data_IF_766494711178
#
_entry.id   IF_766494711178
#
_cell.length_a   1.000
_cell.length_b   1.000
_cell.length_c   1.000
_cell.angle_alpha   90.00
_cell.angle_beta   90.00
_cell.angle_gamma   90.00
#
_symmetry.space_group_name_H-M   'P 1'
#
loop_
_entity.id
_entity.type
_entity.pdbx_description
1 polymer ?
#
# COMPACT_ATOMS: atom_id res chain seq x y z
N UNK A 1 9.23 22.58 -9.36
CA UNK A 1 8.69 21.32 -9.45
C UNK A 1 7.63 20.95 -8.82
N UNK A 2 6.52 21.52 -8.35
CA UNK A 2 5.03 21.15 -7.32
C UNK A 2 4.28 20.25 -7.89
N UNK A 3 4.26 20.29 -8.77
CA UNK A 3 2.99 18.77 -9.62
C UNK A 3 3.56 17.51 -9.57
N UNK A 4 4.70 16.89 -9.69
CA UNK A 4 5.40 15.54 -9.64
C UNK A 4 4.54 15.11 -8.25
N UNK A 5 4.69 15.36 -7.01
CA UNK A 5 5.14 14.84 -5.34
C UNK A 5 3.51 14.78 -5.16
N UNK A 6 2.95 15.22 -5.34
CA UNK A 6 1.04 15.39 -5.18
C UNK A 6 0.90 14.00 -6.13
N UNK A 7 0.89 14.46 -7.19
CA UNK A 7 0.58 12.98 -8.21
C UNK A 7 1.13 11.83 -8.19
N UNK A 8 2.11 11.72 -7.80
CA UNK A 8 3.68 10.63 -6.90
C UNK A 8 2.49 9.84 -5.82
N UNK A 9 2.60 10.94 -4.65
CA UNK A 9 1.82 10.04 -3.17
C UNK A 9 0.17 9.89 -3.72
N UNK A 10 -0.28 10.45 -4.34
CA UNK A 10 -1.72 10.97 -4.47
C UNK A 10 -2.44 9.16 -5.24
N UNK A 11 -1.74 9.19 -6.61
CA UNK A 11 -2.16 8.56 -7.55
C UNK A 11 -1.45 6.98 -7.25
N UNK A 12 -0.33 6.64 -6.94
CA UNK A 12 0.39 5.73 -6.52
C UNK A 12 -0.04 4.77 -5.32
N UNK A 13 -0.39 5.51 -4.79
CA UNK A 13 -0.72 4.63 -3.02
C UNK A 13 -1.86 4.96 -2.66
N UNK A 14 -2.91 5.70 -3.55
CA UNK A 14 -4.32 5.21 -3.16
C UNK A 14 -4.84 4.28 -3.94
N UNK A 15 -4.47 4.11 -4.72
CA UNK A 15 -4.90 3.28 -5.92
C UNK A 15 -4.53 1.44 -5.75
N UNK A 16 -3.67 1.20 -4.73
CA UNK A 16 -3.38 -0.33 -4.25
C UNK A 16 -4.18 0.04 -2.90
N UNK A 17 -4.32 0.79 -2.17
CA UNK A 17 -4.84 0.85 -1.00
C UNK A 17 -6.16 1.17 -1.02
N UNK A 18 -7.43 1.67 -1.84
CA UNK A 18 -8.87 1.00 -2.65
C UNK A 18 -8.82 0.01 -2.97
N UNK A 19 -8.00 -0.83 -3.61
CA UNK A 19 -8.12 -2.24 -4.40
C UNK A 19 -7.75 -2.93 -2.96
N UNK A 20 -6.88 -2.81 -2.21
CA UNK A 20 -6.68 -3.71 -0.89
C UNK A 20 -7.90 -3.41 0.35
N UNK A 21 -8.58 -2.66 0.27
CA UNK A 21 -9.39 -2.18 1.18
C UNK A 21 -10.92 -3.00 0.29
N UNK A 22 -11.20 -2.49 -0.99
CA UNK A 22 -12.55 -3.53 -1.44
C UNK A 22 -12.35 -4.77 -1.39
N UNK A 23 -10.84 -5.22 -1.59
CA UNK A 23 -10.67 -7.10 -1.29
C UNK A 23 -10.89 -7.85 0.20
N UNK A 24 -10.39 -7.11 0.86
CA UNK A 24 -10.09 -7.75 2.24
C UNK A 24 -11.88 -7.17 2.79
N UNK A 25 -13.15 -6.26 2.13
CA UNK A 25 -14.70 -5.79 2.58
C UNK A 25 -15.04 -7.49 1.65
N UNK A 26 -14.61 -7.36 0.44
CA UNK A 26 -15.15 -8.47 -0.22
C UNK A 26 -15.21 -9.95 0.24
N UNK A 27 -13.75 -10.28 0.96
CA UNK A 27 -13.36 -11.50 2.00
C UNK A 27 -14.47 -11.82 2.86
N UNK A 28 -14.39 -10.79 3.62
CA UNK A 28 -15.15 -10.44 4.69
C UNK A 28 -16.45 -10.74 4.44
N UNK A 29 -17.21 -10.27 3.19
CA UNK A 29 -18.14 -10.25 3.58
C UNK A 29 -18.44 -11.90 2.72
N UNK A 30 -17.58 -12.61 1.84
CA UNK A 30 -17.76 -13.79 1.81
C UNK A 30 -17.99 -14.56 2.82
N UNK A 31 -16.60 -14.50 3.75
CA UNK A 31 -16.73 -15.58 4.68
C UNK A 31 -17.74 -15.30 6.06
N UNK A 32 -18.67 -14.17 5.69
CA UNK A 32 -19.81 -14.27 6.64
C UNK A 32 -21.23 -15.48 5.41
N UNK A 33 -20.91 -15.09 4.30
CA UNK A 33 -22.11 -15.51 3.43
C UNK A 33 -22.15 -17.08 3.14
N UNK A 34 -20.44 -17.20 3.67
CA UNK A 34 -19.87 -18.79 3.32
C UNK A 34 -20.29 -19.86 5.11
N UNK A 35 -20.36 -19.07 5.95
CA UNK A 35 -20.33 -19.27 7.53
C UNK A 35 -22.02 -20.47 7.61
N UNK A 36 -23.22 -19.44 6.29
CA UNK A 36 -24.47 -20.27 6.73
C UNK A 36 -24.39 -21.14 5.66
N UNK A 37 -23.38 -21.36 4.64
CA UNK A 37 -23.36 -22.33 3.51
C UNK A 37 -22.37 -23.72 4.07
N UNK A 38 -22.87 -24.02 5.00
CA UNK A 38 -21.65 -24.95 5.50
C UNK A 38 -21.84 -26.11 5.20
N UNK A 39 -21.80 -26.62 3.45
CA UNK A 39 -21.80 -27.54 2.80
C UNK A 39 -20.34 -27.59 2.05
N UNK A 40 -19.96 -28.53 2.71
CA UNK A 40 -18.45 -29.10 2.07
C UNK A 40 -17.91 -29.58 0.91
N UNK A 41 -17.89 -28.72 0.00
CA UNK A 41 -17.38 -28.77 -1.33
C UNK A 41 -16.32 -28.50 -1.77
N UNK A 42 -15.23 -29.34 -1.65
CA UNK A 42 -13.63 -29.41 -2.24
C UNK A 42 -13.91 -29.02 -3.34
N UNK A 43 -13.54 -27.89 -3.57
CA UNK A 43 -13.13 -26.91 -5.24
C UNK A 43 -11.66 -26.99 -5.56
N UNK A 44 -11.42 -26.88 -7.18
CA UNK A 44 -10.15 -26.83 -8.00
C UNK A 44 -9.91 -24.87 -7.76
N UNK A 45 -8.44 -24.62 -7.87
CA UNK A 45 -7.79 -23.87 -7.32
C UNK A 45 -8.00 -22.55 -8.08
N UNK A 46 -8.84 -23.06 -9.78
CA UNK A 46 -8.81 -21.55 -10.75
C UNK A 46 -10.81 -22.27 -10.43
N UNK A 47 -11.31 -22.79 -9.93
CA UNK A 47 -12.49 -22.49 -9.57
C UNK A 47 -12.66 -21.39 -8.31
N UNK A 48 -12.35 -21.63 -7.29
CA UNK A 48 -11.41 -20.76 -6.54
C UNK A 48 -11.24 -19.66 -6.44
N UNK A 49 -10.23 -19.27 -7.28
CA UNK A 49 -9.89 -18.06 -8.45
C UNK A 49 -10.92 -17.20 -8.90
N UNK A 50 -11.62 -17.68 -9.61
CA UNK A 50 -12.50 -17.14 -10.65
C UNK A 50 -14.32 -16.83 -9.00
N UNK A 51 -14.02 -17.61 -8.77
CA UNK A 51 -15.41 -17.36 -7.67
C UNK A 51 -14.56 -15.75 -6.38
N UNK A 52 -13.61 -16.90 -6.01
CA UNK A 52 -13.01 -14.86 -5.14
C UNK A 52 -12.17 -13.95 -5.80
N UNK A 53 -12.70 -13.28 -6.76
CA UNK A 53 -11.30 -12.16 -7.20
C UNK A 53 -10.71 -11.58 -6.35
N UNK A 54 -11.20 -11.10 -4.65
CA UNK A 54 -10.57 -10.41 -3.88
C UNK A 54 -9.62 -11.22 -4.07
N UNK A 55 -8.72 -12.37 -3.91
CA UNK A 55 -7.74 -13.20 -4.09
C UNK A 55 -6.46 -12.27 -5.22
N UNK A 56 -7.34 -11.90 -6.35
CA UNK A 56 -6.29 -11.18 -7.42
C UNK A 56 -5.65 -9.54 -7.30
N UNK A 57 -7.33 -9.01 -5.98
CA UNK A 57 -7.24 -7.57 -5.89
C UNK A 57 -6.15 -7.53 -4.99
N UNK A 58 -6.03 -8.28 -3.69
CA UNK A 58 -5.38 -9.02 -2.62
C UNK A 58 -4.29 -8.58 -3.31
N UNK A 59 -3.47 -9.67 -3.76
CA UNK A 59 -2.01 -9.52 -4.24
C UNK A 59 -1.69 -8.25 -4.91
N UNK A 60 -2.64 -7.57 -5.79
CA UNK A 60 -2.05 -6.64 -6.60
C UNK A 60 -1.65 -5.64 -5.32
N UNK A 61 -2.86 -5.41 -4.46
CA UNK A 61 -2.50 -3.94 -3.46
C UNK A 61 -1.32 -4.10 -2.71
N UNK A 62 -1.35 -5.67 -2.05
CA UNK A 62 -0.22 -6.14 -1.27
C UNK A 62 1.26 -6.03 -2.22
N UNK A 63 1.24 -6.11 -3.28
CA UNK A 63 2.89 -5.85 -4.31
C UNK A 63 2.86 -4.69 -4.57
N UNK A 64 1.88 -3.80 -4.93
CA UNK A 64 1.97 -2.22 -5.46
C UNK A 64 2.60 -1.72 -4.07
N UNK A 65 1.38 -1.40 -2.74
CA UNK A 65 1.78 -0.51 -2.12
C UNK A 65 3.00 -0.69 -1.93
N UNK A 66 3.82 -1.69 -0.66
CA UNK A 66 5.54 -1.47 -0.68
C UNK A 66 6.07 -1.24 -1.83
N UNK A 67 6.03 -1.32 -2.69
CA UNK A 67 6.53 -1.17 -3.97
C UNK A 67 6.74 0.91 -4.10
N UNK A 68 5.16 1.01 -4.32
CA UNK A 68 4.96 2.73 -4.03
C UNK A 68 5.87 3.46 -3.22
N UNK A 69 5.73 2.67 -1.49
CA UNK A 69 6.58 3.49 -0.59
C UNK A 69 8.29 3.18 -0.65
N UNK A 70 8.41 1.94 -1.39
CA UNK A 70 9.84 1.97 -1.78
C UNK A 70 10.34 3.32 -2.90
N UNK A 71 9.68 3.14 -4.00
CA UNK A 71 10.07 4.64 -5.04
C UNK A 71 9.88 5.98 -4.05
N UNK A 72 8.86 6.36 -3.14
CA UNK A 72 8.94 7.36 -2.80
C UNK A 72 10.30 7.45 -1.85
N UNK A 73 10.65 6.38 -1.18
CA UNK A 73 11.10 6.60 -0.21
C UNK A 73 12.86 6.86 -1.04
N UNK A 74 12.96 6.21 -2.54
CA UNK A 74 14.19 6.43 -3.13
C UNK A 74 14.09 7.79 -4.01
N UNK A 75 13.00 8.22 -4.41
CA UNK A 75 12.64 9.91 -4.62
C UNK A 75 13.25 10.63 -3.97
N UNK A 76 12.67 10.96 -2.44
CA UNK A 76 13.19 11.44 -1.31
C UNK A 76 14.97 11.29 -1.42
N UNK A 77 15.24 10.23 -1.31
CA UNK A 77 16.95 9.82 -0.91
C UNK A 77 17.72 10.65 -2.29
N UNK A 78 17.41 10.56 -3.20
CA UNK A 78 17.29 11.09 -4.82
C UNK A 78 17.40 12.61 -4.40
N UNK A 79 16.52 13.19 -4.04
CA UNK A 79 16.56 14.36 -4.07
C UNK A 79 17.14 15.11 -3.14
N UNK A 80 17.34 14.06 -1.54
CA UNK A 80 18.42 14.91 -0.79
C UNK A 80 19.80 14.37 -0.94
N UNK A 81 20.28 13.59 -1.50
CA UNK A 81 21.58 13.02 -1.61
C UNK A 81 21.92 13.82 -3.21
N UNK A 82 21.35 14.07 -4.09
CA UNK A 82 21.75 14.55 -5.07
C UNK A 82 21.08 15.49 -5.85
N UNK A 83 20.65 16.91 -5.37
CA UNK A 83 19.75 17.62 -5.73
C UNK A 83 19.99 17.79 -7.40
N UNK A 84 21.10 17.77 -8.04
CA UNK A 84 21.45 18.32 -9.51
C UNK A 84 21.18 17.28 -10.21
N UNK A 85 21.11 16.31 -10.25
CA UNK A 85 21.04 15.17 -10.77
C UNK A 85 19.08 14.72 -10.59
N UNK A 86 18.24 14.90 -9.50
CA UNK A 86 17.00 15.57 -9.25
C UNK A 86 16.26 16.17 -10.18
N UNK A 87 17.03 17.58 -10.31
CA UNK A 87 16.32 18.56 -11.09
C UNK A 87 16.35 17.98 -12.38
N UNK A 88 16.63 17.18 -12.94
CA UNK A 88 16.94 16.59 -14.39
C UNK A 88 15.83 15.59 -14.36
N UNK A 89 15.07 14.98 -13.31
CA UNK A 89 13.92 14.22 -13.65
C UNK A 89 12.57 15.54 -14.08
N UNK A 90 12.11 14.52 -15.05
CA UNK A 90 11.17 15.00 -15.28
C UNK A 90 9.63 13.91 -14.63
N UNK A 91 8.33 14.62 -14.51
CA UNK A 91 7.33 13.89 -14.40
C UNK A 91 6.70 12.69 -15.14
N UNK A 92 7.43 13.07 -16.12
CA UNK A 92 6.87 11.90 -16.96
C UNK A 92 8.14 10.34 -16.43
N UNK A 93 9.43 11.30 -15.98
CA UNK A 93 9.94 10.03 -15.45
C UNK A 93 9.29 9.04 -13.96
N UNK A 94 8.80 9.89 -13.79
CA UNK A 94 7.69 9.94 -12.39
C UNK A 94 6.19 8.70 -12.43
N UNK A 95 5.87 9.21 -13.79
CA UNK A 95 4.84 8.12 -14.25
C UNK A 95 5.06 7.28 -14.76
N UNK A 96 6.45 6.94 -15.96
CA UNK A 96 6.92 5.47 -15.66
C UNK A 96 7.50 4.67 -14.66
N UNK A 97 7.61 5.06 -14.02
CA UNK A 97 8.15 4.62 -12.48
C UNK A 97 6.95 4.40 -11.75
N UNK A 98 5.91 5.04 -11.61
CA UNK A 98 4.51 4.10 -10.99
C UNK A 98 3.83 3.20 -11.99
N UNK A 99 3.91 3.53 -13.13
CA UNK A 99 3.40 2.49 -14.46
C UNK A 99 4.41 0.68 -14.09
N UNK A 100 5.76 1.33 -14.29
CA UNK A 100 6.49 0.10 -13.89
C UNK A 100 6.26 -0.68 -12.79
N UNK A 101 5.79 -0.30 -11.58
CA UNK A 101 5.37 -0.76 -10.58
C UNK A 101 3.94 -1.15 -10.31
N UNK A 102 2.98 -0.61 -11.36
CA UNK A 102 1.44 -1.41 -11.60
C UNK A 102 1.52 -2.64 -12.51
N UNK A 103 2.38 -2.46 -13.49
CA UNK A 103 3.16 -3.64 -14.56
C UNK A 103 3.56 -4.66 -13.91
N UNK A 104 4.50 -4.81 -12.48
CA UNK A 104 5.21 -5.89 -12.00
C UNK A 104 4.05 -6.45 -11.30
N UNK A 105 3.11 -5.46 -10.21
CA UNK A 105 1.87 -5.93 -9.52
C UNK A 105 1.04 -7.06 -10.39
N UNK A 106 0.61 -6.39 -11.47
CA UNK A 106 0.27 -7.24 -12.55
C UNK A 106 0.84 -8.03 -12.88
N UNK A 107 1.85 -8.97 -13.60
CA UNK A 107 2.86 -9.50 -13.63
C UNK A 107 2.58 -10.59 -12.50
N UNK A 108 2.86 -10.60 -11.30
CA UNK A 108 2.70 -11.02 -9.78
C UNK A 108 1.56 -11.99 -10.05
N UNK A 109 0.25 -11.50 -10.36
CA UNK A 109 -1.12 -11.42 -10.34
C UNK A 109 -1.34 -12.77 -11.55
N UNK A 110 -0.69 -12.06 -12.85
CA UNK A 110 -0.68 -13.08 -13.73
C UNK A 110 0.23 -14.38 -13.49
N UNK A 111 1.17 -14.32 -12.89
CA UNK A 111 1.92 -15.85 -12.58
C UNK A 111 1.46 -16.52 -11.31
N UNK A 112 0.57 -16.00 -10.67
CA UNK A 112 -0.46 -17.13 -9.82
C UNK A 112 -1.60 -16.93 -10.29
N UNK A 113 -2.36 -16.63 -11.51
CA UNK A 113 -3.27 -17.41 -12.12
C UNK A 113 -2.17 -18.65 -13.19
N UNK A 114 -1.32 -18.36 -13.46
CA UNK A 114 -1.08 -19.48 -14.20
C UNK A 114 -0.45 -20.46 -13.10
N UNK A 115 0.31 -20.44 -12.30
CA UNK A 115 0.57 -21.52 -11.34
C UNK A 115 -0.24 -22.27 -10.49
N UNK A 116 -1.97 -21.48 -9.92
CA UNK A 116 -2.94 -21.86 -9.75
C UNK A 116 -3.50 -22.80 -10.99
N UNK A 117 -3.20 -22.50 -12.04
CA UNK A 117 -4.01 -23.32 -13.39
C UNK A 117 -2.84 -24.74 -12.93
N UNK A 118 -1.93 -24.57 -13.32
CA UNK A 118 -0.78 -25.58 -13.41
C UNK A 118 -0.91 -26.86 -12.18
N UNK A 119 -1.42 -26.22 -10.97
CA UNK A 119 -1.75 -26.95 -9.76
C UNK A 119 -3.00 -27.44 -9.50
N UNK A 120 -3.97 -27.41 -10.78
CA UNK A 120 -5.35 -27.24 -10.39
C UNK A 120 -5.68 -28.88 -10.35
N UNK A 121 -4.63 -29.62 -11.32
CA UNK A 121 -4.75 -31.08 -11.25
C UNK A 121 -3.86 -31.95 -9.99
N UNK A 122 -3.25 -31.38 -8.73
CA UNK A 122 -2.30 -31.83 -7.83
C UNK A 122 -3.90 -31.78 -6.74
N UNK A 123 -4.49 -31.33 -6.23
CA UNK A 123 -5.14 -31.23 -4.71
C UNK A 123 -6.23 -29.96 -4.85
N UNK A 124 -7.08 -30.67 -4.40
CA UNK A 124 -8.50 -29.47 -3.90
C UNK A 124 -8.10 -28.91 -2.54
N UNK A 125 -8.96 -27.81 -2.92
CA UNK A 125 -8.78 -26.97 -1.93
C UNK A 125 -9.98 -26.84 -0.92
N UNK A 126 -9.83 -26.45 0.22
CA UNK A 126 -10.96 -25.82 0.71
C UNK A 126 -11.81 -25.43 0.51
N UNK A 127 -13.01 -25.33 0.61
CA UNK A 127 -14.22 -24.37 -0.15
C UNK A 127 -14.08 -23.04 0.25
N UNK A 128 -13.40 -22.58 1.28
CA UNK A 128 -13.21 -21.11 2.09
C UNK A 128 -11.97 -20.46 1.24
N UNK A 129 -11.28 -21.34 0.54
CA UNK A 129 -10.23 -20.61 -0.52
C UNK A 129 -9.55 -19.58 0.11
N UNK A 130 -8.60 -19.86 1.46
CA UNK A 130 -7.52 -19.66 2.06
C UNK A 130 -6.52 -19.13 0.66
N UNK A 131 -6.16 -17.80 0.91
CA UNK A 131 -4.97 -17.61 -0.01
C UNK A 131 -3.39 -18.29 0.04
N UNK A 132 -3.10 -18.63 1.07
CA UNK A 132 -2.04 -19.50 1.04
C UNK A 132 -2.11 -21.05 0.52
N UNK A 133 -3.75 -21.73 0.34
CA UNK A 133 -3.72 -22.69 -0.01
C UNK A 133 -4.50 -22.64 -1.71
N UNK A 134 -4.65 -21.50 -2.00
CA UNK A 134 -4.98 -21.06 -3.48
C UNK A 134 -3.23 -21.17 -4.46
N UNK A 135 -2.60 -20.68 -3.56
CA UNK A 135 -1.05 -20.00 -4.28
C UNK A 135 -0.32 -20.86 -4.32
N UNK A 136 -0.49 -21.96 -2.92
CA UNK A 136 0.60 -22.67 -2.11
C UNK A 136 1.71 -21.98 -1.68
N UNK A 137 2.24 -22.68 -0.42
CA UNK A 137 2.87 -22.20 0.55
C UNK A 137 4.30 -21.67 -0.55
N UNK A 138 4.82 -22.10 -0.87
CA UNK A 138 6.22 -21.52 -1.19
C UNK A 138 6.49 -20.50 -2.16
N UNK A 139 4.95 -20.03 -2.74
CA UNK A 139 5.04 -18.72 -3.83
C UNK A 139 4.58 -17.83 -2.33
N UNK A 140 3.85 -18.01 -1.65
CA UNK A 140 3.16 -16.97 -0.96
C UNK A 140 4.50 -16.70 0.02
N UNK A 141 5.02 -18.00 0.13
CA UNK A 141 6.76 -17.21 1.16
C UNK A 141 7.42 -16.22 0.25
N UNK A 142 7.58 -16.79 -1.05
CA UNK A 142 8.68 -15.44 -1.77
C UNK A 142 7.79 -14.24 -1.90
N UNK A 143 6.27 -14.22 -1.57
CA UNK A 143 5.65 -12.73 -1.95
C UNK A 143 5.75 -11.59 -0.38
N UNK A 144 5.59 -13.03 0.25
CA UNK A 144 5.49 -12.37 1.54
C UNK A 144 7.45 -11.53 2.09
N UNK A 145 8.05 -12.66 1.18
CA UNK A 145 9.80 -11.70 1.83
C UNK A 145 9.62 -10.87 0.86
N UNK A 146 9.58 -10.81 -0.48
CA UNK A 146 9.34 -9.10 -1.22
C UNK A 146 8.50 -8.30 -0.78
N UNK A 147 8.02 -8.49 0.07
CA UNK A 147 6.93 -7.38 1.29
C UNK A 147 8.30 -6.72 2.12
N UNK A 148 9.04 -7.74 2.52
CA UNK A 148 9.30 -7.39 3.60
C UNK A 148 10.84 -6.63 3.38
N UNK A 149 11.51 -7.51 2.04
CA UNK A 149 12.40 -6.58 1.68
C UNK A 149 12.61 -5.27 1.28
N UNK A 150 11.33 -5.36 0.30
CA UNK A 150 10.75 -3.72 -0.40
C UNK A 150 10.74 -2.48 1.39
N UNK A 151 9.90 -3.22 2.29
CA UNK A 151 9.93 -2.63 3.47
C UNK A 151 11.12 -2.03 4.18
N UNK A 152 12.07 -3.00 4.52
CA UNK A 152 13.34 -2.83 4.80
C UNK A 152 14.20 -1.78 3.97
N UNK A 153 14.18 -1.74 2.66
CA UNK A 153 14.98 -1.08 1.90
C UNK A 153 14.43 0.38 1.56
N UNK A 154 13.31 0.62 2.11
CA UNK A 154 12.32 2.01 2.23
C UNK A 154 12.75 2.26 3.47
N UNK A 155 12.54 1.89 4.50
CA UNK A 155 13.14 2.37 5.35
C UNK A 155 15.16 2.65 6.01
N UNK A 156 15.88 1.61 5.05
CA UNK A 156 17.19 2.50 4.54
C UNK A 156 17.08 4.14 4.51
N UNK A 157 16.64 3.89 2.57
CA UNK A 157 16.63 5.31 2.11
C UNK A 157 15.59 6.36 3.32
N UNK A 158 14.70 6.14 3.64
CA UNK A 158 14.24 7.34 4.64
C UNK A 158 15.24 7.61 5.68
N UNK A 159 15.36 6.91 6.42
CA UNK A 159 17.21 7.49 7.47
C UNK A 159 18.11 7.83 6.73
N UNK A 160 18.18 7.17 5.58
CA UNK A 160 19.11 7.91 4.76
C UNK A 160 18.92 9.62 4.75
N UNK A 161 17.79 9.54 4.03
CA UNK A 161 17.22 11.21 3.59
C UNK A 161 17.36 12.39 4.22
N UNK A 162 16.43 11.51 5.91
CA UNK A 162 16.28 12.16 7.19
C UNK A 162 17.81 12.74 7.43
N UNK A 163 18.79 11.95 7.56
CA UNK A 163 20.28 11.73 8.51
C UNK A 163 20.45 12.81 7.39
N UNK A 164 20.80 12.95 5.80
CA UNK A 164 21.26 13.88 5.09
C UNK A 164 20.41 15.26 5.46
N UNK A 165 19.22 15.47 4.76
CA UNK A 165 18.67 16.64 5.73
C UNK A 165 18.90 17.26 7.01
N UNK A 166 19.11 16.21 7.82
CA UNK A 166 19.69 16.95 9.46
C UNK A 166 21.20 17.56 8.86
N UNK A 167 21.76 16.93 8.44
CA UNK A 167 23.40 17.67 8.21
C UNK A 167 23.73 18.38 7.45
N UNK A 168 22.27 18.35 6.17
CA UNK A 168 22.26 19.88 5.30
C UNK A 168 22.21 21.00 6.52
N UNK A 169 21.30 20.78 7.30
CA UNK A 169 20.57 21.78 7.84
C UNK A 169 21.55 22.47 8.80
N UNK A 170 22.16 21.47 9.42
CA UNK A 170 23.28 21.78 10.49
C UNK A 170 24.24 22.71 9.94
N UNK A 171 24.85 22.00 8.67
CA UNK A 171 25.82 22.64 7.95
C UNK A 171 25.40 24.24 6.56
N UNK A 172 24.32 24.47 6.57
CA UNK A 172 24.10 25.28 5.69
C UNK A 172 23.43 26.67 6.30
N UNK A 173 23.97 27.25 7.64
CA UNK A 173 23.30 28.13 8.28
C UNK A 173 23.71 29.59 8.11
N UNK A 174 24.56 29.56 7.00
CA UNK A 174 24.63 30.79 6.38
C UNK A 174 24.40 31.53 4.96
N UNK A 175 23.41 30.75 4.68
CA UNK A 175 23.18 30.82 2.80
C UNK A 175 21.86 31.27 2.66
N UNK A 176 21.43 32.21 2.32
CA UNK A 176 19.99 33.00 2.46
C UNK A 176 19.46 32.32 0.90
N UNK A 177 20.05 32.12 -0.17
CA UNK A 177 19.79 31.89 -1.31
C UNK A 177 19.12 30.35 -1.46
N UNK A 178 19.74 29.59 -0.41
CA UNK A 178 19.13 27.98 -0.61
C UNK A 178 17.67 27.78 -0.13
N UNK A 179 17.30 28.68 0.77
CA UNK A 179 16.22 28.80 1.51
C UNK A 179 14.48 28.32 0.96
N UNK A 180 14.27 28.48 -0.24
CA UNK A 180 13.13 28.48 -0.78
C UNK A 180 12.86 27.33 -1.20
N UNK A 181 13.72 26.49 -1.97
CA UNK A 181 13.69 24.51 -2.06
C UNK A 181 14.10 23.91 -0.74
N UNK A 182 15.08 24.34 0.13
CA UNK A 182 14.88 24.08 1.24
C UNK A 182 13.65 23.59 2.44
N UNK A 183 12.80 24.64 2.25
CA UNK A 183 11.43 24.97 2.65
C UNK A 183 10.53 23.49 3.08
N UNK A 184 10.69 22.95 1.47
CA UNK A 184 9.07 22.29 0.96
C UNK A 184 9.94 20.90 1.10
N UNK A 185 11.08 20.61 0.32
CA UNK A 185 11.60 19.43 0.54
C UNK A 185 11.84 18.61 1.95
N UNK A 186 12.19 19.15 3.15
CA UNK A 186 12.31 18.67 4.16
C UNK A 186 10.83 18.08 4.66
N UNK A 187 9.67 19.06 4.45
CA UNK A 187 8.08 19.17 4.99
C UNK A 187 7.82 17.61 4.29
N UNK A 188 7.91 17.08 2.88
CA UNK A 188 8.03 16.24 2.24
C UNK A 188 8.68 15.00 3.18
N UNK A 189 9.90 15.02 2.89
CA UNK A 189 10.94 13.82 3.49
C UNK A 189 10.02 13.22 4.69
N UNK A 190 9.90 14.31 5.72
CA UNK A 190 9.21 14.10 7.20
C UNK A 190 8.27 13.33 6.92
N UNK A 191 7.47 13.78 5.85
CA UNK A 191 5.91 13.15 5.63
C UNK A 191 5.81 11.35 5.19
N UNK A 192 6.72 11.18 4.53
CA UNK A 192 7.09 9.94 3.46
C UNK A 192 7.81 9.22 4.61
N UNK A 193 8.65 9.70 5.68
CA UNK A 193 9.46 9.33 6.96
C UNK A 193 7.92 8.40 7.66
N UNK A 194 6.93 9.35 7.89
CA UNK A 194 5.68 8.86 8.62
C UNK A 194 5.48 7.93 8.33
N UNK A 195 4.80 7.74 6.92
CA UNK A 195 4.13 6.82 5.94
C UNK A 195 5.05 5.70 6.08
N UNK A 196 6.20 5.61 6.00
CA UNK A 196 7.36 4.15 5.81
C UNK A 196 7.46 3.90 7.11
N UNK A 197 7.69 4.86 8.07
CA UNK A 197 7.81 3.75 9.44
C UNK A 197 6.13 3.51 10.32
N UNK A 198 5.14 3.97 9.51
CA UNK A 198 4.03 3.12 10.24
C UNK A 198 3.49 2.25 9.10
N UNK A 199 4.43 2.15 7.84
CA UNK A 199 4.13 0.66 7.27
C UNK A 199 4.80 -0.14 7.25
N UNK A 200 6.62 -0.12 8.29
CA UNK A 200 7.16 -0.85 9.03
C UNK A 200 7.45 -1.58 9.76
N UNK A 201 5.88 -0.72 10.95
CA UNK A 201 5.55 -1.12 12.11
C UNK A 201 3.88 -1.88 12.41
N UNK A 202 2.99 -1.77 11.24
CA UNK A 202 1.68 -2.11 11.35
C UNK A 202 2.38 -2.87 10.29
N UNK A 203 3.05 -3.19 9.01
CA UNK A 203 3.02 -4.39 8.36
C UNK A 203 4.36 -4.95 7.59
N UNK A 204 5.39 -4.88 8.06
CA UNK A 204 6.41 -5.41 7.86
C UNK A 204 7.11 -6.05 8.74
N UNK A 205 7.11 -5.63 10.38
CA UNK A 205 7.03 -6.57 11.84
C UNK A 205 6.46 -7.60 11.58
N UNK A 206 4.55 -7.09 11.51
CA UNK A 206 3.92 -8.57 11.69
C UNK A 206 4.47 -9.59 10.52
N UNK A 207 4.27 -9.12 9.04
CA UNK A 207 4.49 -9.60 8.37
C UNK A 207 5.98 -10.96 8.83
N UNK A 208 6.92 -10.77 8.89
CA UNK A 208 8.36 -11.16 9.97
C UNK A 208 7.89 -11.90 11.19
N UNK A 209 6.98 -11.63 11.91
CA UNK A 209 6.70 -12.57 12.52
C UNK A 209 5.43 -13.67 11.79
N UNK A 210 5.09 -13.31 11.18
CA UNK A 210 4.02 -14.32 10.35
C UNK A 210 4.66 -15.11 9.82
N UNK A 211 6.08 -15.01 9.05
CA UNK A 211 7.25 -15.40 8.68
C UNK A 211 7.71 -16.48 9.01
N UNK A 212 8.30 -16.18 10.50
CA UNK A 212 8.85 -16.94 10.97
C UNK A 212 7.90 -18.12 11.99
N UNK A 213 6.57 -17.87 11.75
CA UNK A 213 5.71 -18.60 12.69
C UNK A 213 5.19 -19.54 11.33
N UNK A 214 5.45 -19.42 9.84
CA UNK A 214 5.29 -20.39 8.90
C UNK A 214 6.26 -21.51 9.00
N UNK A 215 7.37 -21.02 9.49
CA UNK A 215 8.51 -22.01 9.50
C UNK A 215 8.68 -22.77 11.20
N UNK A 216 7.71 -21.97 12.48
CA UNK A 216 7.66 -22.95 13.67
C UNK A 216 6.50 -23.42 14.51
N UNK A 217 6.00 -24.00 15.04
CA UNK A 217 5.14 -24.85 15.67
C UNK A 217 4.71 -23.65 16.74
N UNK A 218 4.76 -22.37 16.68
CA UNK A 218 4.54 -21.67 17.39
C UNK A 218 3.36 -21.02 17.63
N UNK A 219 2.46 -21.39 18.97
CA UNK A 219 1.07 -20.70 19.05
C UNK A 219 0.08 -20.37 18.14
N UNK A 220 -0.95 -21.68 17.84
CA UNK A 220 -2.50 -21.71 17.52
C UNK A 220 -2.95 -20.47 17.88
N UNK A 221 -3.56 -19.53 16.69
CA UNK A 221 -3.96 -18.07 17.22
C UNK A 221 -3.78 -16.82 16.86
N UNK A 222 -2.24 -16.76 16.76
CA UNK A 222 -1.74 -15.64 16.44
C UNK A 222 -2.28 -15.11 14.73
N UNK A 223 -2.52 -15.63 14.36
CA UNK A 223 -2.77 -15.94 12.45
C UNK A 223 -3.64 -14.60 12.36
N UNK A 224 -5.02 -14.85 13.15
CA UNK A 224 -5.85 -13.52 12.75
C UNK A 224 -5.07 -12.17 13.95
N UNK A 225 -4.80 -11.82 14.46
CA UNK A 225 -4.02 -10.91 15.01
C UNK A 225 -3.01 -10.05 14.14
N UNK A 226 -2.10 -11.32 13.57
CA UNK A 226 -0.76 -10.64 12.54
C UNK A 226 -1.97 -9.91 11.10
N UNK A 227 -3.13 -10.16 10.75
CA UNK A 227 -3.69 -9.39 9.66
C UNK A 227 -4.49 -8.25 10.02
N UNK A 228 -4.67 -7.50 11.61
CA UNK A 228 -5.50 -6.68 11.75
C UNK A 228 -4.40 -5.22 12.08
N UNK A 229 -2.94 -5.36 12.47
CA UNK A 229 -2.16 -4.22 12.37
C UNK A 229 -2.10 -3.77 10.71
N UNK A 230 -1.95 -5.05 9.90
CA UNK A 230 -1.28 -4.75 8.31
C UNK A 230 -2.80 -3.49 7.71
N UNK A 231 -3.60 -4.32 7.89
CA UNK A 231 -5.18 -3.65 7.74
C UNK A 231 -5.30 -2.01 8.19
N UNK A 232 -4.85 -1.91 9.70
CA UNK A 232 -4.57 -0.82 10.31
C UNK A 232 -3.51 0.44 9.39
N UNK A 233 -2.57 -0.21 8.86
CA UNK A 233 -1.88 0.44 8.39
C UNK A 233 -2.11 1.36 6.76
N UNK A 234 -2.96 0.14 6.48
CA UNK A 234 -3.76 1.02 5.04
C UNK A 234 -4.36 2.16 5.33
N UNK A 235 -5.28 1.93 6.17
CA UNK A 235 -5.98 3.06 6.88
C UNK A 235 -5.30 4.00 7.22
N UNK A 236 -4.56 3.87 8.10
CA UNK A 236 -3.71 5.47 8.54
C UNK A 236 -2.60 5.88 7.17
N UNK A 237 -2.37 4.96 6.33
CA UNK A 237 -1.32 5.71 5.18
C UNK A 237 -2.23 6.63 4.24
N UNK A 238 -3.71 5.99 4.13
CA UNK A 238 -5.28 6.04 3.17
C UNK A 238 -5.20 7.59 3.85
N UNK A 239 -6.04 7.32 5.45
CA UNK A 239 -5.96 8.98 5.74
C UNK A 239 -4.93 10.01 6.04
N UNK A 240 -3.94 9.62 6.62
CA UNK A 240 -2.69 10.17 6.53
C UNK A 240 -2.43 10.84 4.99
N UNK A 241 -2.45 10.88 3.71
CA UNK A 241 -2.66 11.33 2.79
C UNK A 241 -3.96 12.05 2.38
N UNK A 242 -5.05 11.58 2.78
CA UNK A 242 -6.18 12.40 2.68
C UNK A 242 -5.93 14.08 3.36
N UNK A 243 -5.82 13.62 4.66
CA UNK A 243 -5.84 15.07 5.67
C UNK A 243 -4.68 16.01 5.03
N UNK A 244 -3.81 15.85 4.39
CA UNK A 244 -2.58 16.34 3.76
C UNK A 244 -3.06 17.09 2.26
N UNK A 245 -3.75 16.53 1.66
CA UNK A 245 -4.93 17.53 0.70
C UNK A 245 -4.71 18.88 0.65
N UNK A 246 -4.66 19.71 0.03
CA UNK A 246 -5.37 20.59 0.40
C UNK A 246 -6.81 20.66 -0.54
N UNK A 247 -7.32 20.44 -1.48
CA UNK A 247 -7.50 20.47 -2.03
C UNK A 247 -9.22 19.72 -1.33
N UNK A 248 -9.03 18.54 -0.74
CA UNK A 248 -10.11 17.46 0.66
C UNK A 248 -10.26 18.47 1.18
N UNK A 249 -9.51 19.55 2.15
CA UNK A 249 -9.38 20.33 3.25
C UNK A 249 -10.63 21.34 2.77
N UNK A 250 -10.41 21.80 1.89
CA UNK A 250 -10.95 23.08 1.37
C UNK A 250 -12.79 22.61 0.81
N UNK A 251 -12.94 21.04 0.10
CA UNK A 251 -13.79 21.18 -0.17
C UNK A 251 -14.67 20.44 1.35
N UNK A 252 -14.33 19.81 2.43
CA UNK A 252 -14.84 19.68 3.41
C UNK A 252 -14.69 20.68 4.04
N UNK A 253 -14.21 21.90 4.23
CA UNK A 253 -14.77 23.42 5.04
C UNK A 253 -15.73 23.85 3.82
N UNK A 254 -15.54 23.81 2.82
CA UNK A 254 -16.88 24.18 1.67
C UNK A 254 -18.08 23.33 2.76
N UNK A 255 -18.57 21.78 2.63
CA UNK A 255 -19.67 20.98 3.22
C UNK A 255 -19.72 21.15 4.35
N UNK A 256 -19.08 21.69 5.17
CA UNK A 256 -18.86 22.16 6.57
C UNK A 256 -19.44 23.87 7.09
N UNK A 257 -19.52 24.52 5.22
CA UNK A 257 -19.93 26.39 5.30
C UNK A 257 -21.10 26.05 5.08
N UNK A 258 -22.05 24.71 3.88
CA UNK A 258 -23.45 25.07 3.96
C UNK A 258 -24.09 25.30 5.38
N UNK A 259 -25.24 25.91 5.01
CA UNK A 259 -25.84 25.69 6.16
C UNK A 259 -27.16 25.19 5.58
N UNK A 260 -27.08 23.93 6.75
CA UNK A 260 -28.24 22.91 6.76
C UNK A 260 -29.58 22.91 6.15
N UNK A 261 -30.11 24.39 6.50
CA UNK A 261 -30.91 25.20 5.72
C UNK A 261 -31.17 25.12 4.11
N UNK A 262 -30.16 24.61 3.73
CA UNK A 262 -30.49 24.72 2.38
C UNK A 262 -30.20 23.07 1.65
N UNK A 263 -29.70 22.49 2.69
CA UNK A 263 -29.76 20.64 1.96
C UNK A 263 -31.75 20.33 2.21
N UNK A 264 -31.88 20.85 3.24
CA UNK A 264 -33.18 20.48 3.51
C UNK A 264 -34.30 21.25 2.10
N UNK A 265 -33.83 22.36 1.31
CA UNK A 265 -34.26 23.22 0.12
C UNK A 265 -34.31 22.16 -1.15
N UNK A 266 -33.46 21.34 -1.63
CA UNK A 266 -32.56 20.63 -2.49
C UNK A 266 -33.34 18.99 -2.10
N UNK A 267 -33.74 18.39 -0.97
CA UNK A 267 -34.51 17.13 -1.39
C UNK A 267 -35.89 17.47 -1.32
N UNK A 268 -36.68 18.38 -0.91
CA UNK A 268 -37.94 18.95 -1.36
C UNK A 268 -38.36 19.17 -2.73
N UNK A 269 -37.51 19.38 -3.19
CA UNK A 269 -37.62 19.18 -5.31
C UNK A 269 -37.32 18.32 -6.07
N UNK A 270 -36.94 17.10 -5.31
CA UNK A 270 -36.71 15.80 -6.15
C UNK A 270 -38.21 14.81 -5.75
N UNK A 271 -38.96 15.49 -4.65
CA UNK A 271 -39.99 14.34 -4.25
C UNK A 271 -41.27 14.77 -5.43
#
# INVERSE_FOLDING_TARGET
>A
MACSNGHLEYNGFIVPSLLNSVAYVYESLTDLLSKDKAVSISSTRISCMTTNMYISLYTFGETASPLVLLLLSLDRCLAMLSPKAYARLTPRAAAVCIFLVYTCSLIEVTALWIKSRWNDHISLVSSRCSHIETIGLSSYRVHVIGIIVSGIVSIIFSVTSLAVMRWRIKSTRNEILRFVQMRREPTITRRIAVLVTAAFLLQVLPMTVFLIHLDGSMLAGIENFIWLPYISSLIFNTMWCAFRQKELKLAIKRMLKIPIDHLCFCLSKVA
#
